data_IF_803887941543
#
_entry.id   IF_803887941543
#
_cell.length_a   1.000
_cell.length_b   1.000
_cell.length_c   1.000
_cell.angle_alpha   90.00
_cell.angle_beta   90.00
_cell.angle_gamma   90.00
#
_symmetry.space_group_name_H-M   'P 1'
#
loop_
_entity.id
_entity.type
_entity.pdbx_description
1 polymer ?
#
# COMPACT_ATOMS: atom_id res chain seq x y z
N UNK A 1 1.93 8.40 15.66
CA UNK A 1 2.42 8.44 14.32
C UNK A 1 1.60 8.70 13.78
N UNK A 2 1.92 9.53 12.63
CA UNK A 2 0.67 9.75 11.65
C UNK A 2 1.52 8.55 10.56
N UNK A 3 0.14 8.17 9.67
CA UNK A 3 0.69 7.48 8.50
C UNK A 3 1.80 8.48 7.71
N UNK A 4 2.37 7.17 7.63
CA UNK A 4 3.42 7.50 6.40
C UNK A 4 2.74 6.80 5.01
N UNK A 5 2.68 7.70 3.68
CA UNK A 5 1.72 6.96 2.93
C UNK A 5 2.56 7.10 1.46
N UNK A 6 1.94 5.44 1.23
CA UNK A 6 2.95 5.37 -0.42
C UNK A 6 1.55 5.50 -1.91
N UNK A 7 1.68 6.25 -2.36
CA UNK A 7 0.24 6.59 -3.25
C UNK A 7 1.23 6.47 -4.34
N UNK A 8 0.39 5.94 -5.34
CA UNK A 8 0.54 5.88 -6.63
C UNK A 8 1.82 5.35 -7.11
N UNK A 9 2.73 4.69 -6.64
CA UNK A 9 3.90 3.77 -7.28
C UNK A 9 3.80 2.63 -7.87
N UNK A 10 4.03 2.26 -8.99
CA UNK A 10 4.20 2.37 -9.93
C UNK A 10 5.61 1.39 -10.09
N UNK A 11 5.67 0.01 -10.15
CA UNK A 11 7.30 -0.87 -10.54
C UNK A 11 6.95 -2.13 -10.99
N UNK A 12 6.13 -1.75 -12.20
CA UNK A 12 6.31 -3.13 -12.93
C UNK A 12 7.43 -3.98 -13.59
N UNK A 13 8.90 -3.99 -13.46
CA UNK A 13 9.98 -3.99 -14.11
C UNK A 13 10.27 -5.47 -13.56
N UNK A 14 9.69 -5.98 -12.52
CA UNK A 14 10.24 -6.99 -11.47
C UNK A 14 9.03 -7.70 -10.52
N UNK A 15 8.97 -8.90 -10.30
CA UNK A 15 7.37 -9.74 -9.01
C UNK A 15 8.75 -9.60 -8.12
N UNK A 16 9.74 -9.06 -8.49
CA UNK A 16 10.95 -9.15 -6.82
C UNK A 16 10.92 -7.58 -6.29
N UNK A 17 10.26 -6.27 -7.43
CA UNK A 17 10.35 -5.04 -6.28
C UNK A 17 9.05 -5.03 -4.87
N UNK A 18 9.50 -5.00 -4.19
CA UNK A 18 8.59 -5.38 -2.81
C UNK A 18 8.79 -4.24 -1.97
N UNK A 19 7.36 -3.52 -1.43
CA UNK A 19 6.91 -2.50 -0.53
C UNK A 19 6.45 -3.29 0.98
N UNK A 20 8.21 -3.22 2.00
CA UNK A 20 8.07 -3.79 3.03
C UNK A 20 8.38 -2.90 3.87
N UNK A 21 8.57 -3.25 5.14
CA UNK A 21 9.35 -2.54 6.26
C UNK A 21 10.30 -3.51 6.37
N UNK A 22 11.94 -3.33 6.44
CA UNK A 22 13.35 -3.64 5.93
C UNK A 22 13.60 -4.37 7.19
N UNK A 23 13.73 -3.39 8.37
CA UNK A 23 14.31 -3.43 9.52
C UNK A 23 13.23 -2.92 10.78
N UNK A 24 13.48 -4.02 12.17
CA UNK A 24 12.80 -3.98 12.84
C UNK A 24 11.09 -3.72 12.27
N UNK A 25 10.49 -2.97 13.80
CA UNK A 25 9.06 -3.12 13.66
C UNK A 25 8.47 -1.23 12.97
N UNK A 26 7.72 -1.57 12.47
CA UNK A 26 6.92 -0.33 11.64
C UNK A 26 5.42 -0.14 11.92
N UNK A 27 5.05 1.04 12.19
CA UNK A 27 3.72 1.38 12.34
C UNK A 27 3.28 2.66 11.47
N UNK A 28 2.03 2.73 11.14
CA UNK A 28 1.05 3.57 10.06
C UNK A 28 1.58 4.01 8.92
N UNK A 29 1.78 2.73 7.82
CA UNK A 29 1.94 2.61 6.76
C UNK A 29 0.70 2.26 5.50
N UNK A 30 0.37 3.27 5.32
CA UNK A 30 -0.80 3.14 3.87
C UNK A 30 -0.02 3.05 3.11
N UNK A 31 -0.19 1.80 2.16
CA UNK A 31 0.29 2.15 0.78
C UNK A 31 -1.58 1.46 0.00
N UNK A 32 -1.14 2.79 -0.91
CA UNK A 32 -2.59 2.96 -2.10
C UNK A 32 -2.15 2.93 -3.22
N UNK A 33 -3.02 2.77 -4.12
CA UNK A 33 -2.72 2.73 -5.91
C UNK A 33 -1.64 1.97 -6.50
N UNK A 34 -0.89 1.39 -5.38
CA UNK A 34 0.33 0.15 -5.86
C UNK A 34 0.56 -0.31 -7.19
N UNK A 35 1.60 -0.65 -7.65
CA UNK A 35 0.95 -1.55 -8.91
C UNK A 35 2.87 -2.08 -8.87
N UNK A 36 2.76 -3.37 -8.40
CA UNK A 36 4.19 -3.54 -7.95
C UNK A 36 4.46 -5.37 -7.41
N UNK A 37 5.86 -5.57 -7.83
CA UNK A 37 5.90 -6.89 -7.49
C UNK A 37 5.07 -7.73 -6.28
N UNK A 38 5.51 -6.96 -5.41
CA UNK A 38 4.60 -7.47 -3.89
C UNK A 38 4.84 -6.30 -2.69
N UNK A 39 3.43 -6.45 -1.98
CA UNK A 39 3.35 -5.77 -0.90
C UNK A 39 3.33 -7.09 0.66
N UNK A 40 4.20 -6.42 1.34
CA UNK A 40 4.53 -7.84 2.55
C UNK A 40 4.52 -6.98 4.08
N UNK A 41 3.18 -6.49 4.37
CA UNK A 41 2.95 -6.79 5.99
C UNK A 41 3.21 -7.84 6.47
N UNK A 42 4.15 -8.08 7.42
CA UNK A 42 4.21 -9.79 7.56
C UNK A 42 5.14 -9.66 8.98
N UNK A 43 5.19 -11.18 9.34
CA UNK A 43 6.65 -11.55 9.86
C UNK A 43 7.52 -12.47 8.86
N UNK A 44 8.54 -11.91 9.55
CA UNK A 44 9.65 -12.19 8.58
C UNK A 44 10.32 -13.40 8.99
N UNK A 45 9.83 -13.68 10.31
CA UNK A 45 10.59 -15.06 10.54
C UNK A 45 12.12 -14.66 10.71
N UNK A 46 13.20 -15.83 10.09
CA UNK A 46 14.80 -15.66 10.39
C UNK A 46 15.41 -15.08 9.34
N UNK A 47 14.29 -14.37 8.19
CA UNK A 47 15.08 -14.09 7.23
C UNK A 47 16.34 -13.01 7.72
N UNK A 48 17.46 -13.13 7.59
CA UNK A 48 18.67 -12.48 7.43
C UNK A 48 19.12 -12.39 9.06
N UNK A 49 18.46 -12.20 10.17
CA UNK A 49 18.85 -12.23 11.62
C UNK A 49 17.94 -12.63 12.70
N UNK A 50 16.54 -12.67 12.50
CA UNK A 50 15.53 -12.92 12.80
C UNK A 50 15.01 -11.35 13.61
N UNK A 51 14.07 -10.79 12.03
CA UNK A 51 13.30 -10.02 11.67
C UNK A 51 11.94 -9.62 12.49
N UNK A 52 11.50 -11.35 12.68
CA UNK A 52 10.08 -11.31 13.55
C UNK A 52 8.89 -9.99 12.69
N UNK A 53 8.08 -9.35 13.33
CA UNK A 53 6.99 -9.01 12.61
C UNK A 53 7.54 -7.33 12.19
N UNK A 54 7.60 -6.91 11.30
CA UNK A 54 8.05 -5.75 10.60
C UNK A 54 6.85 -4.92 10.10
N UNK A 55 5.69 -5.45 10.73
CA UNK A 55 4.69 -4.31 10.51
C UNK A 55 3.36 -4.30 11.72
N UNK A 56 2.90 -3.68 12.25
CA UNK A 56 1.40 -3.14 12.62
C UNK A 56 0.59 -2.06 12.48
N UNK A 57 -0.52 -2.26 12.31
CA UNK A 57 -0.94 -0.84 12.28
C UNK A 57 -0.60 -0.41 10.52
N UNK A 58 -0.66 -1.24 9.51
CA UNK A 58 -0.60 -0.85 8.65
C UNK A 58 -1.51 -1.51 7.54
N UNK A 59 -2.06 -0.88 6.15
CA UNK A 59 -3.31 -1.10 5.43
C UNK A 59 -2.34 -0.58 3.96
N UNK A 60 -3.23 -1.86 3.50
CA UNK A 60 -2.90 -1.79 1.96
C UNK A 60 -4.31 -1.47 1.25
N UNK A 61 -4.52 -0.75 0.52
CA UNK A 61 -5.67 0.17 0.10
C UNK A 61 -5.71 -0.13 -1.46
N UNK A 62 -6.73 -0.39 -2.31
CA UNK A 62 -6.78 -0.44 -3.47
C UNK A 62 -5.32 -0.76 -4.27
N UNK A 63 -4.98 -1.76 -4.68
CA UNK A 63 -3.26 -2.10 -4.65
C UNK A 63 -3.82 -3.14 -5.98
N UNK A 64 -2.49 -3.40 -6.64
CA UNK A 64 -2.06 -4.84 -7.30
C UNK A 64 -0.48 -4.93 -6.85
N UNK A 65 -0.49 -5.91 -6.98
CA UNK A 65 0.56 -6.49 -6.77
C UNK A 65 0.67 -8.32 -6.87
N UNK A 66 2.18 -8.83 -7.41
CA UNK A 66 1.97 -10.20 -7.47
C UNK A 66 1.73 -11.09 -6.45
N UNK A 67 2.19 -10.17 -5.32
CA UNK A 67 2.10 -10.99 -3.86
C UNK A 67 1.88 -9.64 -3.16
N UNK A 68 0.34 -10.16 -2.09
CA UNK A 68 -0.07 -9.55 -1.26
C UNK A 68 -0.39 -10.27 0.14
N UNK A 69 0.53 -9.85 0.78
CA UNK A 69 0.33 -10.29 2.65
C UNK A 69 0.09 -9.13 3.50
N UNK A 70 -0.84 -9.03 4.13
CA UNK A 70 -1.36 -8.51 5.34
C UNK A 70 -1.66 -9.48 6.78
N UNK A 71 -0.34 -9.81 7.34
CA UNK A 71 -0.69 -10.67 8.48
C UNK A 71 -0.28 -10.11 9.70
N UNK A 72 -1.39 -10.74 10.56
CA UNK A 72 -2.01 -9.86 11.90
C UNK A 72 -0.58 -10.26 13.14
N UNK A 73 0.24 -8.83 13.74
CA UNK A 73 1.07 -9.20 14.74
C UNK A 73 0.12 -9.50 16.01
N UNK A 74 0.94 -9.85 17.14
CA UNK A 74 0.55 -10.01 18.24
C UNK A 74 0.19 -8.64 18.82
N UNK A 75 -1.19 -8.74 19.33
CA UNK A 75 -1.66 -6.91 20.02
C UNK A 75 -1.62 -6.14 18.63
N UNK A 76 -1.67 -5.84 17.49
CA UNK A 76 -1.88 -5.56 16.86
C UNK A 76 -2.42 -5.61 15.51
N UNK A 77 -2.59 -4.97 14.38
CA UNK A 77 -3.69 -5.44 13.52
C UNK A 77 -3.16 -4.83 11.78
N UNK A 78 -3.34 -5.87 10.83
CA UNK A 78 -3.00 -5.08 9.50
C UNK A 78 -4.08 -5.19 8.78
N UNK A 79 -4.40 -4.46 7.73
CA UNK A 79 -5.65 -4.28 6.58
C UNK A 79 -5.36 -4.13 5.34
N UNK A 80 -5.84 -5.29 4.79
CA UNK A 80 -5.87 -5.05 2.88
C UNK A 80 -7.35 -4.90 2.69
N UNK A 81 -7.57 -3.85 2.26
CA UNK A 81 -9.19 -3.39 1.58
C UNK A 81 -8.71 -3.22 -0.09
N UNK A 82 -10.19 -3.49 -0.98
CA UNK A 82 -10.25 -3.39 -2.29
C UNK A 82 -8.56 -3.82 -2.94
N UNK A 83 -7.95 -5.06 -2.74
CA UNK A 83 -6.81 -5.07 -3.24
C UNK A 83 -6.64 -6.16 -4.33
N UNK A 84 -5.91 -6.59 -5.30
CA UNK A 84 -5.81 -7.73 -6.26
C UNK A 84 -4.46 -8.45 -6.17
N UNK A 85 -4.64 -9.49 -6.03
CA UNK A 85 -2.96 -10.42 -6.66
C UNK A 85 -3.20 -10.76 -8.19
N UNK A 86 -2.39 -10.43 -9.05
CA UNK A 86 -2.18 -10.93 -10.62
C UNK A 86 -0.93 -11.48 -10.86
N UNK A 87 -1.04 -12.40 -11.76
CA UNK A 87 -0.28 -13.35 -12.28
C UNK A 87 1.45 -12.92 -12.61
N UNK A 88 1.23 -11.38 -13.11
CA UNK A 88 2.20 -10.70 -14.43
C UNK A 88 1.70 -9.41 -14.04
N UNK A 89 2.94 -8.46 -14.13
CA UNK A 89 2.50 -7.03 -13.91
C UNK A 89 2.72 -6.74 -15.22
N UNK A 90 1.79 -6.50 -15.88
CA UNK A 90 1.80 -5.69 -17.81
C UNK A 90 1.79 -4.13 -17.54
N UNK A 91 1.83 -3.58 -18.39
CA UNK A 91 1.23 -1.94 -18.31
C UNK A 91 0.17 -1.87 -18.71
N UNK A 92 -0.89 -2.88 -18.90
CA UNK A 92 -2.25 -2.73 -19.40
C UNK A 92 -2.91 -3.17 -17.56
N UNK A 93 -2.54 -3.11 -16.68
CA UNK A 93 -2.89 -3.04 -15.75
C UNK A 93 -3.02 -1.76 -15.69
N UNK A 94 -2.47 -0.69 -16.04
CA UNK A 94 -2.38 0.72 -15.87
C UNK A 94 -4.05 1.17 -15.87
N UNK A 95 -4.69 0.59 -17.12
CA UNK A 95 -5.99 0.83 -17.76
C UNK A 95 -7.25 -0.56 -16.96
N UNK A 96 -6.65 -1.09 -15.69
CA UNK A 96 -7.73 -1.78 -15.27
C UNK A 96 -8.99 -1.05 -14.54
N UNK A 97 -10.11 -1.08 -15.16
CA UNK A 97 -11.15 0.01 -14.51
C UNK A 97 -11.47 -0.27 -12.99
N UNK A 98 -10.98 -1.68 -12.18
CA UNK A 98 -11.50 -1.96 -10.65
C UNK A 98 -10.35 -0.63 -10.49
N UNK A 99 -9.39 0.01 -10.58
CA UNK A 99 -8.72 0.76 -10.15
C UNK A 99 -8.36 1.94 -10.87
N UNK A 100 -9.65 2.69 -11.02
CA UNK A 100 -9.64 3.84 -11.50
C UNK A 100 -9.16 4.97 -10.81
N UNK A 101 -8.15 5.48 -10.98
CA UNK A 101 -7.04 6.31 -10.62
C UNK A 101 -7.79 7.95 -9.99
N UNK A 102 -8.88 8.03 -11.33
CA UNK A 102 -9.89 9.17 -11.14
C UNK A 102 -11.13 9.28 -10.09
N UNK A 103 -11.09 7.55 -9.71
CA UNK A 103 -12.42 7.84 -8.47
C UNK A 103 -11.58 7.79 -7.22
N UNK A 104 -12.05 9.15 -6.70
CA UNK A 104 -11.58 9.52 -5.44
C UNK A 104 -11.91 8.11 -4.08
N UNK A 105 -12.54 7.02 -4.54
CA UNK A 105 -12.67 5.74 -3.41
C UNK A 105 -11.90 5.28 -3.26
N UNK A 106 -10.82 4.79 -4.38
CA UNK A 106 -9.03 4.71 -4.90
C UNK A 106 -8.12 5.11 -3.85
N UNK A 107 -8.63 6.42 -3.19
CA UNK A 107 -7.69 6.93 -2.47
C UNK A 107 -7.69 7.12 -0.94
N UNK A 108 -7.64 6.12 0.22
CA UNK A 108 -7.88 6.42 1.41
C UNK A 108 -7.14 7.89 1.78
N UNK A 109 -5.80 8.41 1.62
CA UNK A 109 -5.03 9.67 1.94
C UNK A 109 -6.17 10.84 1.08
N UNK A 110 -6.56 10.34 0.23
CA UNK A 110 -7.50 11.73 -0.34
C UNK A 110 -8.79 12.12 0.10
N UNK A 111 -9.55 11.06 0.51
CA UNK A 111 -10.51 11.05 1.32
C UNK A 111 -10.62 11.57 2.22
N UNK A 112 -9.40 11.13 3.16
CA UNK A 112 -8.88 11.72 4.39
C UNK A 112 -8.24 13.33 4.30
N UNK A 113 -7.94 13.26 3.55
CA UNK A 113 -7.12 14.58 3.34
C UNK A 113 -8.55 15.77 3.27
N UNK A 114 -8.99 15.40 2.46
CA UNK A 114 -10.47 16.07 1.48
C UNK A 114 -10.98 16.52 3.09
N UNK A 115 -11.75 15.71 4.00
CA UNK A 115 -12.70 15.85 5.08
C UNK A 115 -11.64 17.32 5.92
N UNK A 116 -10.61 16.82 5.95
CA UNK A 116 -9.80 17.61 6.97
C UNK A 116 -9.44 19.48 6.06
N UNK A 117 -9.28 19.17 4.91
CA UNK A 117 -8.70 20.77 4.72
C UNK A 117 -9.65 21.39 3.73
N UNK A 118 -11.03 20.84 3.30
CA UNK A 118 -11.73 21.26 2.29
C UNK A 118 -11.27 20.00 1.04
N UNK A 119 -12.16 19.85 0.07
CA UNK A 119 -11.78 19.60 -1.65
C UNK A 119 -10.82 20.58 -2.21
N UNK A 120 -10.83 21.72 -2.26
CA UNK A 120 -10.20 22.58 -2.86
C UNK A 120 -8.81 22.32 -2.78
N UNK A 121 -8.73 22.58 -1.39
CA UNK A 121 -7.35 23.06 -0.73
C UNK A 121 -6.55 21.32 -1.13
N UNK A 122 -7.39 19.84 -0.76
CA UNK A 122 -6.87 18.83 -1.22
C UNK A 122 -6.49 18.52 -2.48
N UNK A 123 -6.52 19.39 -3.65
CA UNK A 123 -6.63 18.92 -4.69
C UNK A 123 -4.90 20.08 -4.78
N UNK A 124 -5.09 20.93 -4.58
CA UNK A 124 -3.93 22.19 -4.79
C UNK A 124 -2.81 21.03 -3.61
N UNK A 125 -2.88 20.76 -2.59
CA UNK A 125 -1.36 19.78 -1.87
C UNK A 125 -1.86 18.79 -2.91
N UNK A 126 -2.18 18.17 -3.61
CA UNK A 126 -2.24 16.68 -4.45
C UNK A 126 -1.62 17.24 -5.97
N UNK A 127 -1.52 18.23 -5.89
CA UNK A 127 -0.93 18.96 -7.16
C UNK A 127 -1.77 18.52 -8.82
N UNK A 128 -3.05 18.74 -8.67
CA UNK A 128 -3.90 18.31 -9.56
C UNK A 128 -5.18 19.11 -9.68
#
# INVERSE_FOLDING_TARGET
MGPNVISDYSALGSTRHAIEPHQRWSTGLLVERARVGQINLKNRGILGSGHGWAMGAGIIWSSIATKLMAQDPPSSKNFMVNSKTVEKLTEELNQDPSFDFNDPWTSLYQLQLQERVSDEVAKEILGY
#
